data_IF_417897435192
#
_entry.id   IF_417897435192
#
_cell.length_a   1.000
_cell.length_b   1.000
_cell.length_c   1.000
_cell.angle_alpha   90.00
_cell.angle_beta   90.00
_cell.angle_gamma   90.00
#
_symmetry.space_group_name_H-M   'P 1'
#
loop_
_entity.id
_entity.type
_entity.pdbx_description
1 polymer ?
#
# COMPACT_ATOMS: atom_id res chain seq x y z
N UNK A 1 -5.74 8.64 28.70
CA UNK A 1 -5.32 9.79 27.88
C UNK A 1 -4.84 8.78 26.22
N UNK A 2 -4.98 9.42 25.31
CA UNK A 2 -4.62 8.54 23.99
C UNK A 2 -5.77 7.99 23.27
N UNK A 3 -6.48 8.52 22.37
CA UNK A 3 -5.96 8.83 20.81
C UNK A 3 -6.43 9.32 20.01
N UNK A 4 -6.22 10.38 20.46
CA UNK A 4 -7.23 11.59 19.42
C UNK A 4 -5.97 12.04 18.43
N UNK A 5 -4.81 11.91 18.26
CA UNK A 5 -3.96 13.13 17.24
C UNK A 5 -3.56 12.13 16.29
N UNK A 6 -3.75 10.62 16.25
CA UNK A 6 -3.56 10.02 14.51
C UNK A 6 -4.45 10.39 13.67
N UNK A 7 -5.48 10.98 13.48
CA UNK A 7 -6.10 11.57 12.67
C UNK A 7 -5.43 12.93 11.94
N UNK A 8 -5.45 13.43 12.73
CA UNK A 8 -4.97 15.09 12.21
C UNK A 8 -3.44 14.70 11.81
N UNK A 9 -2.46 14.30 12.69
CA UNK A 9 -1.26 14.12 12.01
C UNK A 9 -0.93 13.50 10.91
N UNK A 10 -1.54 12.41 10.58
CA UNK A 10 -1.62 11.40 9.74
C UNK A 10 -2.42 12.24 8.13
N UNK A 11 -3.25 13.17 8.37
CA UNK A 11 -4.03 13.91 7.72
C UNK A 11 -2.80 15.06 7.16
N UNK A 12 -1.98 15.63 7.77
CA UNK A 12 -1.30 16.46 7.26
C UNK A 12 -0.06 16.46 6.30
N UNK A 13 0.31 15.27 6.64
CA UNK A 13 1.46 14.58 6.04
C UNK A 13 0.93 14.14 4.56
N UNK A 14 0.27 13.34 4.56
CA UNK A 14 -0.67 13.22 2.96
C UNK A 14 -1.28 14.38 2.24
N UNK A 15 -1.20 15.28 3.06
CA UNK A 15 -1.46 16.46 1.88
C UNK A 15 -0.49 17.34 1.89
N UNK A 16 0.30 17.45 2.46
CA UNK A 16 1.89 17.97 2.34
C UNK A 16 2.65 17.44 1.39
N UNK A 17 2.53 16.00 1.32
CA UNK A 17 3.01 15.17 0.38
C UNK A 17 2.53 15.43 -1.20
N UNK A 18 1.52 15.49 -1.39
CA UNK A 18 0.11 15.71 -2.33
C UNK A 18 0.53 17.15 -2.83
N UNK A 19 0.83 18.03 -2.12
CA UNK A 19 0.62 19.37 -2.51
C UNK A 19 2.80 19.76 -2.62
N UNK A 20 3.35 18.81 -2.02
CA UNK A 20 5.00 18.99 -2.53
C UNK A 20 5.13 18.11 -4.00
N UNK A 21 3.91 17.31 -4.29
CA UNK A 21 3.85 16.64 -5.72
C UNK A 21 3.32 17.66 -6.77
N UNK A 22 2.45 18.39 -6.41
CA UNK A 22 1.47 18.66 -7.78
C UNK A 22 3.04 19.96 -7.49
N UNK A 23 3.42 20.72 -6.28
CA UNK A 23 4.81 21.35 -6.86
C UNK A 23 5.76 21.47 -7.88
N UNK A 24 6.37 19.96 -7.58
CA UNK A 24 7.02 19.35 -8.39
C UNK A 24 6.58 19.36 -9.73
N UNK A 25 5.34 19.01 -9.86
CA UNK A 25 4.71 18.69 -11.41
C UNK A 25 4.62 20.18 -11.96
N UNK A 26 4.14 21.31 -11.20
CA UNK A 26 4.11 22.45 -11.65
C UNK A 26 5.31 23.55 -12.27
N UNK A 27 6.40 23.04 -11.55
CA UNK A 27 7.54 23.44 -11.73
C UNK A 27 8.46 22.48 -12.70
N UNK A 28 7.62 21.36 -13.36
CA UNK A 28 8.43 20.58 -14.53
C UNK A 28 9.10 19.73 -14.21
N UNK A 29 9.32 19.45 -12.34
CA UNK A 29 10.24 18.40 -11.66
C UNK A 29 9.45 17.37 -11.77
N UNK A 30 10.21 16.07 -12.70
CA UNK A 30 9.57 14.69 -12.49
C UNK A 30 9.61 14.50 -11.16
N UNK A 31 8.59 13.75 -10.92
CA UNK A 31 8.05 12.92 -9.94
C UNK A 31 9.52 11.35 -9.68
N UNK A 32 10.03 11.24 -8.71
CA UNK A 32 10.42 10.34 -9.02
C UNK A 32 10.14 8.82 -7.69
N UNK A 33 10.63 7.59 -7.77
CA UNK A 33 9.94 6.85 -7.33
C UNK A 33 9.74 7.25 -5.65
N UNK A 34 10.62 7.97 -5.12
CA UNK A 34 10.73 8.15 -3.37
C UNK A 34 9.24 9.04 -2.83
N UNK A 35 9.37 9.52 -4.09
CA UNK A 35 7.96 10.75 -4.15
C UNK A 35 6.82 10.11 -3.81
N UNK A 36 6.96 8.72 -5.36
CA UNK A 36 5.36 8.06 -4.84
C UNK A 36 5.27 7.48 -3.22
N UNK A 37 6.31 7.05 -2.89
CA UNK A 37 6.69 5.79 -2.21
C UNK A 37 5.70 6.75 -0.51
N UNK A 38 6.45 7.76 -0.81
CA UNK A 38 6.12 8.90 0.19
C UNK A 38 4.37 9.01 0.45
N UNK A 39 4.19 9.44 -0.73
CA UNK A 39 2.41 9.79 -0.91
C UNK A 39 1.53 8.29 -0.75
N UNK A 40 1.92 6.77 -0.90
CA UNK A 40 1.52 6.02 -0.96
C UNK A 40 1.53 5.28 1.03
N UNK A 41 3.08 5.64 1.40
CA UNK A 41 2.79 5.56 2.90
C UNK A 41 2.30 6.46 3.36
N UNK A 42 1.65 7.71 3.43
CA UNK A 42 1.15 8.75 3.57
C UNK A 42 -0.60 8.36 3.64
N UNK A 43 -0.92 7.89 2.75
CA UNK A 43 -2.13 6.67 2.12
C UNK A 43 -2.56 5.53 2.93
N UNK A 44 -1.58 4.86 3.03
CA UNK A 44 -1.44 3.42 3.82
C UNK A 44 -1.81 3.92 5.48
N UNK A 45 -0.96 5.06 5.74
CA UNK A 45 -1.60 5.36 7.53
C UNK A 45 -2.62 6.04 7.28
N UNK A 46 -2.84 6.78 6.97
CA UNK A 46 -4.33 7.68 6.65
C UNK A 46 -5.23 7.14 6.22
N UNK A 47 -5.26 5.87 5.87
CA UNK A 47 -6.13 4.69 4.99
C UNK A 47 -6.98 5.28 4.43
N UNK A 48 -6.31 5.85 3.12
CA UNK A 48 -6.92 6.96 1.82
C UNK A 48 -6.56 6.01 0.70
N UNK A 49 -7.70 4.65 0.42
CA UNK A 49 -7.74 3.63 -0.64
C UNK A 49 -7.50 4.30 -1.51
N UNK A 50 -8.35 5.01 -1.85
CA UNK A 50 -8.88 4.91 -3.29
C UNK A 50 -7.60 6.55 -3.70
N UNK A 51 -7.06 7.10 -2.96
CA UNK A 51 -5.57 8.06 -3.35
C UNK A 51 -4.58 7.00 -3.30
N UNK A 52 -4.42 6.02 -2.94
CA UNK A 52 -3.40 4.83 -2.68
C UNK A 52 -3.05 4.33 -3.98
N UNK A 53 -4.31 3.76 -4.50
CA UNK A 53 -4.95 3.46 -6.29
C UNK A 53 -4.37 4.30 -6.72
N UNK A 54 -5.47 5.44 -7.04
CA UNK A 54 -4.82 6.08 -8.03
C UNK A 54 -3.17 6.76 -7.75
N UNK A 55 -2.52 7.33 -7.20
CA UNK A 55 -1.48 6.90 -7.36
C UNK A 55 -0.24 6.11 -7.27
N UNK A 56 -0.62 5.15 -7.53
CA UNK A 56 0.22 4.06 -7.85
C UNK A 56 0.02 3.52 -9.46
N UNK A 57 -1.43 3.25 -9.63
CA UNK A 57 -1.45 3.44 -11.31
C UNK A 57 -0.93 4.99 -11.85
N UNK A 58 -1.18 6.29 -11.17
CA UNK A 58 -0.79 6.93 -12.11
C UNK A 58 0.98 7.51 -12.35
N UNK A 59 1.86 6.66 -11.56
CA UNK A 59 3.12 6.33 -11.15
C UNK A 59 3.68 5.38 -12.43
N UNK A 60 2.92 4.53 -12.58
CA UNK A 60 3.21 3.84 -13.92
C UNK A 60 2.29 4.38 -15.73
N UNK A 61 1.50 4.79 -15.39
CA UNK A 61 0.65 5.04 -16.49
C UNK A 61 1.10 7.02 -17.38
N UNK A 62 1.49 7.84 -16.41
CA UNK A 62 1.67 9.14 -16.48
C UNK A 62 2.79 9.56 -15.99
N UNK A 63 3.70 8.85 -15.63
CA UNK A 63 5.33 9.05 -14.74
C UNK A 63 6.09 7.72 -15.58
N UNK A 64 5.86 6.82 -15.78
CA UNK A 64 6.45 5.63 -16.36
C UNK A 64 7.30 4.78 -15.32
N UNK A 65 7.08 5.01 -13.90
CA UNK A 65 7.89 4.53 -13.22
C UNK A 65 7.29 3.11 -12.73
N UNK A 66 8.50 2.27 -12.75
CA UNK A 66 7.94 1.01 -12.40
C UNK A 66 7.63 0.85 -10.99
N UNK A 67 6.92 0.00 -10.24
CA UNK A 67 6.79 -0.11 -8.75
C UNK A 67 7.61 -1.63 -8.69
N UNK A 68 7.95 -0.96 -7.41
CA UNK A 68 9.25 -1.92 -6.43
C UNK A 68 8.37 -2.66 -5.77
N UNK A 69 8.99 -3.79 -5.02
CA UNK A 69 8.37 -4.19 -3.97
C UNK A 69 7.86 -3.38 -2.33
N UNK A 70 8.64 -1.93 -1.73
CA UNK A 70 8.36 -1.18 -1.49
C UNK A 70 6.78 -0.70 -1.88
N UNK A 71 6.77 -0.27 -2.91
CA UNK A 71 5.56 0.34 -3.64
C UNK A 71 4.23 -0.44 -3.13
N UNK A 72 4.83 -1.86 -3.57
CA UNK A 72 3.77 -3.07 -2.91
C UNK A 72 3.02 -3.26 -2.03
N UNK A 73 4.24 -3.22 -1.22
CA UNK A 73 3.99 -3.01 0.47
C UNK A 73 3.28 -2.66 0.70
N UNK A 74 3.47 -1.06 0.88
CA UNK A 74 2.62 0.03 1.08
C UNK A 74 1.32 -0.23 0.34
N UNK A 75 0.78 -0.71 -0.73
CA UNK A 75 -0.26 -0.90 -1.33
C UNK A 75 -1.44 -2.28 -0.30
N UNK A 76 -0.85 -2.83 -0.18
CA UNK A 76 -1.01 -4.19 0.74
C UNK A 76 -1.25 -3.75 1.58
N UNK A 77 -0.38 -3.52 2.11
CA UNK A 77 -0.34 -2.91 3.86
C UNK A 77 -1.89 -2.09 4.13
N UNK A 78 -2.37 -0.62 3.13
CA UNK A 78 -3.29 -0.05 2.86
C UNK A 78 -4.58 -0.65 2.68
N UNK A 79 -4.80 -1.64 1.39
CA UNK A 79 -5.86 -2.61 1.57
C UNK A 79 -6.29 -3.42 3.23
N UNK A 80 -4.99 -4.07 3.39
CA UNK A 80 -4.91 -4.89 4.32
C UNK A 80 -5.87 -4.07 5.79
N UNK A 81 -5.19 -2.98 5.93
CA UNK A 81 -5.69 -2.15 6.93
C UNK A 81 -7.00 -1.84 6.76
N UNK A 82 -7.34 -1.08 5.44
CA UNK A 82 -8.49 -0.61 4.88
C UNK A 82 -9.97 -1.99 5.42
N UNK A 83 -9.36 -3.20 5.39
CA UNK A 83 -10.26 -4.57 4.91
C UNK A 83 -10.35 -4.98 3.87
N UNK A 84 -9.81 -4.61 2.84
CA UNK A 84 -10.11 -4.75 1.33
C UNK A 84 -9.03 -6.46 1.23
N UNK A 85 -9.15 -7.42 1.95
CA UNK A 85 -8.14 -8.35 2.05
C UNK A 85 -7.83 -9.02 0.47
N UNK A 86 -9.28 -8.71 -0.33
CA UNK A 86 -9.33 -9.70 -1.64
C UNK A 86 -8.27 -9.42 -2.10
N UNK A 87 -8.65 -7.17 -2.47
CA UNK A 87 -7.85 -6.88 -3.05
C UNK A 87 -6.61 -6.71 -2.74
N UNK A 88 -6.07 -6.79 -1.47
CA UNK A 88 -4.84 -6.97 -1.10
C UNK A 88 -3.83 -8.06 -2.12
N UNK A 89 -4.54 -9.42 -1.32
CA UNK A 89 -4.42 -10.93 -2.11
C UNK A 89 -4.08 -10.33 -3.55
N UNK A 90 -5.12 -9.94 -4.37
CA UNK A 90 -4.95 -9.74 -5.72
C UNK A 90 -3.71 -9.00 -5.76
N UNK A 91 -3.31 -8.13 -5.53
CA UNK A 91 -2.24 -7.15 -5.63
C UNK A 91 -0.98 -8.09 -5.46
N UNK A 92 -1.20 -9.11 -4.22
CA UNK A 92 0.14 -10.33 -4.26
C UNK A 92 0.16 -10.53 -5.11
N UNK A 93 -0.40 -11.09 -5.86
CA UNK A 93 -0.40 -12.46 -7.36
C UNK A 93 -0.41 -11.42 -8.69
N UNK A 94 -0.93 -10.05 -8.25
CA UNK A 94 -0.21 -9.53 -9.61
C UNK A 94 1.08 -8.94 -9.36
N UNK A 95 1.63 -9.22 -8.67
CA UNK A 95 3.43 -8.84 -8.36
C UNK A 95 4.38 -9.54 -9.87
N UNK A 96 4.90 -8.62 -10.00
CA UNK A 96 5.82 -9.59 -11.15
C UNK A 96 7.50 -10.13 -10.60
N UNK A 97 7.01 -10.03 -9.04
CA UNK A 97 8.11 -10.90 -8.73
C UNK A 97 7.96 -11.40 -7.17
N UNK A 98 8.32 -12.21 -6.68
CA UNK A 98 7.95 -12.71 -5.41
C UNK A 98 8.21 -11.64 -4.05
N UNK A 99 6.64 -12.14 -3.26
CA UNK A 99 6.15 -11.16 -2.41
C UNK A 99 7.14 -11.87 -1.31
N UNK A 100 7.33 -10.51 -0.59
CA UNK A 100 8.85 -10.73 0.66
C UNK A 100 7.72 -11.53 2.05
N UNK A 101 8.44 -11.84 2.85
CA UNK A 101 7.62 -12.19 4.37
C UNK A 101 6.81 -10.74 4.96
N UNK A 102 7.55 -9.43 4.42
CA UNK A 102 6.88 -8.17 5.09
C UNK A 102 5.18 -7.71 4.52
N UNK A 103 5.39 -8.61 3.34
CA UNK A 103 3.99 -7.99 2.33
C UNK A 103 3.20 -9.26 2.61
N UNK A 104 3.71 -10.42 3.02
CA UNK A 104 2.40 -11.57 4.07
C UNK A 104 2.13 -10.48 4.81
N UNK A 105 3.17 -10.66 5.59
CA UNK A 105 3.08 -10.14 7.03
C UNK A 105 1.89 -9.13 7.32
N UNK A 106 1.37 -7.78 6.17
CA UNK A 106 0.80 -7.20 6.05
C UNK A 106 -0.39 -7.09 5.62
N UNK A 107 -0.84 -8.60 4.98
CA UNK A 107 -2.07 -9.50 4.86
C UNK A 107 -2.62 -9.96 5.76
N UNK A 108 -1.90 -10.63 5.96
CA UNK A 108 -1.99 -11.66 8.10
C UNK A 108 -2.16 -10.55 9.08
N UNK A 109 -1.48 -9.70 8.67
CA UNK A 109 -2.08 -8.35 9.84
C UNK A 109 -3.61 -8.01 10.37
N UNK A 110 -3.51 -7.51 9.11
CA UNK A 110 -5.31 -7.26 7.98
C UNK A 110 -6.29 -8.38 8.35
N UNK A 111 -5.78 -9.63 8.26
CA UNK A 111 -6.90 -10.48 8.41
C UNK A 111 -7.04 -10.72 9.99
N UNK A 112 -6.40 -10.59 10.94
CA UNK A 112 -5.84 -11.02 12.24
C UNK A 112 -7.05 -9.46 12.48
N UNK A 113 -6.44 -8.35 12.07
CA UNK A 113 -7.55 -6.95 12.34
C UNK A 113 -8.93 -7.05 12.35
N UNK A 114 -9.33 -7.74 11.34
CA UNK A 114 -10.65 -7.74 11.05
C UNK A 114 -11.57 -9.59 11.49
N UNK A 115 -10.84 -9.79 11.83
CA UNK A 115 -11.17 -11.45 12.28
C UNK A 115 -11.55 -12.11 10.96
N UNK A 116 -10.54 -12.11 9.99
CA UNK A 116 -11.17 -12.90 8.81
C UNK A 116 -10.22 -13.75 8.75
N UNK A 117 -10.78 -15.16 10.10
CA UNK A 117 -9.50 -16.47 9.93
C UNK A 117 -9.94 -16.93 9.02
N UNK A 118 -11.06 -16.97 8.50
CA UNK A 118 -11.79 -17.62 7.42
C UNK A 118 -10.84 -17.36 6.18
N UNK A 119 -10.21 -16.14 5.86
CA UNK A 119 -9.19 -16.05 4.05
C UNK A 119 -7.66 -16.33 4.88
N UNK A 120 -7.63 -15.91 6.24
CA UNK A 120 -6.03 -16.25 6.39
C UNK A 120 -5.71 -17.78 6.37
N UNK A 121 -7.04 -18.77 6.59
CA UNK A 121 -6.91 -20.09 6.83
C UNK A 121 -6.93 -20.63 5.05
N UNK A 122 -7.28 -20.12 4.38
CA UNK A 122 -7.64 -20.19 3.25
C UNK A 122 -5.98 -19.77 2.13
N UNK A 123 -5.35 -18.28 2.64
CA UNK A 123 -4.01 -18.53 2.06
C UNK A 123 -2.76 -18.90 2.73
N UNK A 124 -2.82 -19.50 3.82
CA UNK A 124 -2.09 -20.39 4.70
C UNK A 124 -2.26 -21.85 3.91
N UNK A 125 -3.01 -22.56 3.54
CA UNK A 125 -3.28 -23.34 2.89
C UNK A 125 -2.54 -23.06 1.33
N UNK A 126 -2.30 -22.23 0.76
CA UNK A 126 -1.41 -21.83 -0.46
C UNK A 126 -0.26 -21.45 -0.25
N UNK A 127 0.08 -20.98 0.36
CA UNK A 127 1.39 -20.52 1.20
C UNK A 127 2.16 -22.00 1.46
N UNK A 128 1.70 -22.46 2.33
CA UNK A 128 2.15 -24.18 2.50
C UNK A 128 2.48 -24.99 0.72
N UNK A 129 1.49 -24.55 0.05
CA UNK A 129 1.78 -25.43 -1.44
C UNK A 129 2.84 -24.23 -2.21
N UNK A 130 2.92 -22.61 -2.03
CA UNK A 130 3.72 -22.20 -2.77
C UNK A 130 5.06 -22.35 -1.96
N UNK A 131 5.36 -22.86 -0.77
CA UNK A 131 6.73 -22.19 -0.24
C UNK A 131 7.60 -24.20 0.01
N UNK A 132 6.94 -24.98 -1.01
CA UNK A 132 7.53 -26.41 -1.37
C UNK A 132 7.97 -26.39 -2.96
N UNK A 133 9.13 -25.77 -3.35
CA UNK A 133 9.59 -25.70 -4.57
C UNK A 133 11.52 -25.32 -4.13
#
# INVERSE_FOLDING_TARGET
MECHDRGYAMHGYIDDSISLFNRMVELGIKPNDVTFMNILSACSHAGYVEKGKFYFNSMVRDFGIMPNSEHYACLVDLLSRAGDLHGAFEVINSMPFPADASIWGALVNGCRIHQRLDFLNGIKRDLVKYGCR
#
